data_IF_760098199719
#
_entry.id   IF_760098199719
#
_cell.length_a   1.000
_cell.length_b   1.000
_cell.length_c   1.000
_cell.angle_alpha   90.00
_cell.angle_beta   90.00
_cell.angle_gamma   90.00
#
_symmetry.space_group_name_H-M   'P 1'
#
loop_
_entity.id
_entity.type
_entity.pdbx_description
1 polymer ?
#
# COMPACT_ATOMS: atom_id res chain seq x y z
N UNK A 1 8.60 -1.34 -4.17
CA UNK A 1 10.02 -0.31 -4.21
C UNK A 1 9.89 0.80 -3.34
N UNK A 2 9.73 0.01 -2.12
CA UNK A 2 9.79 1.12 -1.29
C UNK A 2 11.38 1.50 -0.52
N UNK A 3 12.51 0.08 -0.34
CA UNK A 3 13.67 -0.09 -0.31
C UNK A 3 14.24 1.15 -1.32
N UNK A 4 14.17 0.82 -2.36
CA UNK A 4 14.80 1.52 -3.62
C UNK A 4 14.63 2.94 -3.51
N UNK A 5 13.33 3.36 -2.84
CA UNK A 5 13.08 4.76 -2.72
C UNK A 5 14.10 4.93 -1.01
N UNK A 6 14.75 4.49 -0.80
CA UNK A 6 15.47 4.28 0.82
C UNK A 6 14.26 4.38 2.05
N UNK A 7 13.03 4.12 1.78
CA UNK A 7 12.69 3.96 3.01
C UNK A 7 12.72 2.81 3.91
N UNK A 8 12.57 2.72 5.35
CA UNK A 8 12.42 1.70 6.08
C UNK A 8 11.39 0.92 6.05
N UNK A 9 10.38 0.82 5.44
CA UNK A 9 8.92 0.37 5.14
C UNK A 9 7.77 1.02 4.66
N UNK A 10 6.99 0.34 3.25
CA UNK A 10 5.98 1.10 2.84
C UNK A 10 4.42 0.01 3.50
N UNK A 11 3.57 1.29 3.89
CA UNK A 11 2.48 0.93 4.21
C UNK A 11 1.37 1.29 3.44
N UNK A 12 0.76 0.63 3.17
CA UNK A 12 -1.00 0.53 2.73
C UNK A 12 -2.20 0.48 3.74
N UNK A 13 -3.01 1.41 3.21
CA UNK A 13 -3.85 1.21 4.35
C UNK A 13 -5.10 0.38 3.57
N UNK A 14 -5.77 -0.56 4.79
CA UNK A 14 -6.17 -1.69 4.54
C UNK A 14 -7.77 -0.97 3.75
N UNK A 15 -7.97 -1.45 2.39
CA UNK A 15 -9.46 -1.52 2.26
C UNK A 15 -9.94 -2.38 1.24
N UNK A 16 -11.24 -2.51 0.75
CA UNK A 16 -11.75 -3.64 0.51
C UNK A 16 -11.18 -4.43 -0.90
N UNK A 17 -9.90 -3.81 -1.54
CA UNK A 17 -9.30 -4.48 -2.42
C UNK A 17 -8.41 -5.92 -1.73
N UNK A 18 -7.95 -5.33 -0.74
CA UNK A 18 -7.15 -6.18 0.36
C UNK A 18 -7.71 -7.00 1.30
N UNK A 19 -8.66 -6.97 1.53
CA UNK A 19 -9.90 -7.82 2.01
C UNK A 19 -10.15 -8.81 1.24
N UNK A 20 -10.84 -8.72 -0.17
CA UNK A 20 -10.68 -9.22 -1.07
C UNK A 20 -9.84 -10.37 -1.61
N UNK A 21 -8.49 -9.27 -1.23
CA UNK A 21 -7.31 -10.24 -1.69
C UNK A 21 -7.17 -11.73 -0.62
N UNK A 22 -7.16 -11.59 0.72
CA UNK A 22 -6.91 -12.03 1.92
C UNK A 22 -7.71 -13.25 1.88
N UNK A 23 -9.06 -13.25 1.37
CA UNK A 23 -10.32 -13.83 2.12
C UNK A 23 -9.86 -15.29 1.56
N UNK A 24 -10.22 -16.35 2.19
CA UNK A 24 -9.76 -17.61 2.06
C UNK A 24 -8.09 -18.26 1.67
N UNK A 25 -7.36 -17.06 1.80
CA UNK A 25 -6.20 -18.11 1.92
C UNK A 25 -5.56 -18.37 2.98
N UNK A 26 -4.31 -19.33 2.86
CA UNK A 26 -4.16 -20.18 3.79
C UNK A 26 -4.27 -19.93 5.13
N UNK A 27 -3.97 -19.11 5.34
CA UNK A 27 -3.83 -18.30 7.11
C UNK A 27 -4.59 -16.94 7.24
N UNK A 28 -5.35 -17.14 5.91
CA UNK A 28 -6.60 -15.61 6.59
C UNK A 28 -7.41 -16.62 7.75
N UNK A 29 -8.14 -15.43 8.85
CA UNK A 29 -8.95 -15.83 9.49
C UNK A 29 -10.34 -16.56 9.11
N UNK A 30 -11.29 -17.27 9.81
CA UNK A 30 -12.29 -17.85 9.03
C UNK A 30 -13.40 -17.85 10.16
N UNK A 31 -14.27 -17.83 9.31
CA UNK A 31 -15.92 -17.87 10.35
C UNK A 31 -16.39 -16.45 11.03
N UNK A 32 -16.38 -16.23 12.11
CA UNK A 32 -16.98 -15.46 12.66
C UNK A 32 -15.28 -14.56 13.18
N UNK A 33 -14.02 -15.34 13.25
CA UNK A 33 -12.86 -14.56 13.14
C UNK A 33 -12.67 -13.41 11.95
N UNK A 34 -13.49 -14.05 10.74
CA UNK A 34 -13.00 -12.96 9.55
C UNK A 34 -13.47 -12.02 9.85
N UNK A 35 -14.83 -11.73 10.12
CA UNK A 35 -15.53 -10.79 10.39
C UNK A 35 -14.94 -9.79 11.19
N UNK A 36 -14.98 -10.29 12.52
CA UNK A 36 -13.49 -9.55 13.58
C UNK A 36 -12.29 -8.92 13.06
N UNK A 37 -11.71 -9.90 11.99
CA UNK A 37 -10.83 -9.28 11.57
C UNK A 37 -10.91 -8.03 10.44
N UNK A 38 -11.73 -8.36 9.50
CA UNK A 38 -12.25 -6.91 8.89
C UNK A 38 -12.85 -5.82 9.20
N UNK A 39 -13.32 -5.33 10.49
CA UNK A 39 -13.58 -5.07 11.63
C UNK A 39 -12.93 -4.08 12.13
N UNK A 40 -11.54 -4.53 12.18
CA UNK A 40 -10.29 -4.18 13.12
C UNK A 40 -9.63 -3.62 11.89
N UNK A 41 -9.35 -4.06 10.93
CA UNK A 41 -8.15 -3.95 9.92
C UNK A 41 -8.83 -2.61 9.31
N UNK A 42 -9.96 -2.58 9.04
CA UNK A 42 -10.82 -1.28 8.73
C UNK A 42 -10.70 0.13 9.36
N UNK A 43 -10.02 -0.09 10.80
CA UNK A 43 -9.57 0.80 11.44
C UNK A 43 -7.77 1.21 11.53
N UNK A 44 -7.32 0.07 10.83
CA UNK A 44 -5.62 0.16 10.40
C UNK A 44 -5.44 1.63 9.59
N UNK A 45 -5.59 2.42 9.35
CA UNK A 45 -5.91 3.73 9.00
C UNK A 45 -4.94 5.03 9.55
N UNK A 46 -4.05 6.35 9.10
CA UNK A 46 -3.78 6.86 9.48
C UNK A 46 -4.93 7.85 10.16
N UNK A 47 -4.99 8.77 11.60
CA UNK A 47 -6.13 9.49 12.17
C UNK A 47 -6.28 10.68 11.26
N UNK A 48 -7.32 11.16 11.59
CA UNK A 48 -7.74 12.37 10.38
C UNK A 48 -6.84 14.04 10.66
N UNK A 49 -6.13 13.77 11.84
CA UNK A 49 -5.42 14.92 12.13
C UNK A 49 -3.75 14.69 12.45
N UNK A 50 -3.61 12.98 11.49
CA UNK A 50 -2.28 12.33 11.50
C UNK A 50 -1.20 13.82 10.85
N UNK A 51 0.11 14.16 11.40
CA UNK A 51 1.07 14.79 10.77
C UNK A 51 2.28 14.39 10.51
N UNK A 52 1.93 14.67 8.53
CA UNK A 52 3.62 13.92 8.22
C UNK A 52 4.21 14.89 7.86
N UNK A 53 5.66 14.63 7.63
CA UNK A 53 6.75 15.33 7.80
C UNK A 53 6.90 16.11 6.02
N UNK A 54 6.23 15.69 5.07
CA UNK A 54 6.27 15.41 3.97
C UNK A 54 4.94 14.85 3.30
N UNK A 55 4.43 15.58 2.65
CA UNK A 55 3.32 14.91 1.49
C UNK A 55 3.82 15.23 -0.04
N UNK A 56 3.41 13.92 -0.35
CA UNK A 56 3.56 14.35 -1.83
C UNK A 56 2.42 13.93 -2.81
N UNK A 57 1.80 14.36 -3.22
CA UNK A 57 0.60 14.04 -3.88
C UNK A 57 0.51 13.58 -5.91
N UNK A 58 0.24 13.06 -6.35
CA UNK A 58 0.43 12.20 -7.61
C UNK A 58 -0.70 11.98 -7.83
N UNK A 59 -0.96 12.55 -8.79
CA UNK A 59 -2.07 12.32 -10.09
C UNK A 59 -1.90 10.65 -10.65
N UNK A 60 -2.74 9.69 -10.66
CA UNK A 60 -2.12 8.33 -10.87
C UNK A 60 -2.39 8.17 -12.29
N UNK A 61 -3.54 9.30 -12.69
CA UNK A 61 -4.01 9.20 -14.32
C UNK A 61 -3.07 9.92 -15.56
N UNK A 62 -2.31 10.70 -14.93
CA UNK A 62 -1.11 10.97 -15.42
C UNK A 62 0.45 10.05 -15.58
N UNK A 63 0.28 9.31 -14.78
CA UNK A 63 1.32 8.47 -14.88
C UNK A 63 1.21 7.46 -16.16
N UNK A 64 2.63 8.05 -17.42
CA UNK A 64 2.67 7.65 -18.36
C UNK A 64 3.57 5.99 -18.00
N UNK A 65 3.05 5.08 -19.17
CA UNK A 65 4.26 3.46 -18.94
C UNK A 65 5.78 4.44 -18.58
N UNK A 66 6.32 3.82 -17.96
CA UNK A 66 7.93 4.32 -17.65
C UNK A 66 8.69 2.49 -17.57
N UNK A 67 9.52 2.06 -18.15
CA UNK A 67 10.66 1.64 -17.52
C UNK A 67 12.05 1.67 -17.45
N UNK A 68 12.41 1.04 -16.15
CA UNK A 68 13.70 1.73 -15.50
C UNK A 68 15.09 0.51 -16.33
N UNK A 69 16.06 1.08 -16.58
CA UNK A 69 17.04 -0.04 -16.32
C UNK A 69 18.58 0.87 -16.60
N UNK A 70 19.57 0.41 -16.73
CA UNK A 70 20.76 0.18 -16.62
C UNK A 70 21.22 0.20 -15.15
N UNK A 71 22.00 1.27 -14.05
CA UNK A 71 22.76 0.48 -13.11
C UNK A 71 21.89 1.12 -11.85
N UNK A 72 20.68 1.43 -11.97
CA UNK A 72 20.23 1.91 -11.15
C UNK A 72 18.87 1.93 -10.84
N UNK A 73 18.02 1.87 -10.34
CA UNK A 73 16.48 1.33 -10.66
C UNK A 73 15.68 3.12 -10.55
N UNK A 74 16.59 4.46 -9.99
CA UNK A 74 15.72 5.56 -10.68
C UNK A 74 16.02 5.89 -11.90
N UNK A 75 16.73 4.84 -12.52
CA UNK A 75 17.33 6.03 -14.32
C UNK A 75 15.63 5.41 -14.87
N UNK A 76 15.12 5.97 -15.39
CA UNK A 76 13.84 6.47 -16.30
C UNK A 76 13.69 7.20 -17.38
N UNK A 77 13.86 6.87 -18.61
CA UNK A 77 14.07 7.30 -19.60
C UNK A 77 12.74 8.73 -19.80
N UNK A 78 12.71 9.95 -20.64
CA UNK A 78 12.35 10.73 -20.35
C UNK A 78 11.22 10.45 -21.39
#
# INVERSE_FOLDING_TARGET
MSIEAGARVGLVAVDDTTVNYVEGRPYAPKGEQWTQAIETWKGLVSDADAVFDTVVELDAAQIKPQVSWGTSPEMVPT
#
